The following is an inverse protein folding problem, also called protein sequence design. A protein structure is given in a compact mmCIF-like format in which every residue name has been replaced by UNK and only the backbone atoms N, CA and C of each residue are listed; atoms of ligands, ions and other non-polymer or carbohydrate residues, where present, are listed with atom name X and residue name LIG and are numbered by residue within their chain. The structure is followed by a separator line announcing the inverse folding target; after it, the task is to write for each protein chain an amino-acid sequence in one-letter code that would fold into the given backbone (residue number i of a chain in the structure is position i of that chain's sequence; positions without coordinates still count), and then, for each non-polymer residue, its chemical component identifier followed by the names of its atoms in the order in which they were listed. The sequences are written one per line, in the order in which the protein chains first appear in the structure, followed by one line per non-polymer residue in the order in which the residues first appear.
data_IF_022840370594
#
_entry.id   IF_022840370594
#
_cell.length_a   1.000
_cell.length_b   1.000
_cell.length_c   1.000
_cell.angle_alpha   90.00
_cell.angle_beta   90.00
_cell.angle_gamma   90.00
#
_symmetry.space_group_name_H-M   'P 1'
#
loop_
_entity.id
_entity.type
_entity.pdbx_description
1 polymer ?
#
# COMPACT_ATOMS: atom_id res chain seq x y z
N UNK A 1 -32.45 11.51 4.44
CA UNK A 1 -31.55 11.83 5.74
C UNK A 1 -30.09 12.52 5.00
N UNK A 2 -29.96 12.96 5.07
CA UNK A 2 -28.71 13.84 4.02
C UNK A 2 -27.39 14.11 5.26
N UNK A 3 -26.37 13.53 5.15
CA UNK A 3 -25.27 14.09 6.19
C UNK A 3 -24.32 15.19 5.14
N UNK A 4 -23.91 16.07 5.85
CA UNK A 4 -23.44 17.26 4.96
C UNK A 4 -22.05 17.36 5.50
N UNK A 5 -21.23 17.60 4.03
CA UNK A 5 -20.05 18.53 3.92
C UNK A 5 -19.18 19.26 5.43
N UNK A 6 -17.92 18.86 6.06
CA UNK A 6 -17.74 18.94 7.32
C UNK A 6 -16.78 19.70 7.16
N UNK A 7 -16.44 21.17 7.30
CA UNK A 7 -15.25 21.98 7.63
C UNK A 7 -15.99 22.42 9.07
N UNK A 8 -15.36 23.74 10.00
CA UNK A 8 -15.68 24.49 11.13
C UNK A 8 -16.79 25.19 10.05
N UNK A 9 -18.00 25.31 9.91
CA UNK A 9 -18.97 25.74 9.19
C UNK A 9 -20.17 24.96 9.36
N UNK A 10 -21.17 25.82 9.49
CA UNK A 10 -22.61 25.38 9.39
C UNK A 10 -23.12 24.45 8.40
N UNK A 11 -24.08 23.29 9.09
CA UNK A 11 -24.49 22.40 8.43
C UNK A 11 -25.16 23.45 6.86
N UNK A 12 -25.39 22.86 6.03
CA UNK A 12 -26.08 23.66 4.65
C UNK A 12 -27.28 22.63 4.01
N UNK A 13 -28.33 22.78 3.49
CA UNK A 13 -29.17 22.24 3.64
C UNK A 13 -30.12 21.62 4.37
N UNK A 14 -31.57 21.55 4.10
CA UNK A 14 -32.31 20.48 5.01
C UNK A 14 -32.25 21.44 6.36
N UNK A 15 -33.01 20.23 7.62
CA UNK A 15 -32.67 20.44 8.85
C UNK A 15 -31.72 20.92 9.32
N UNK A 16 -30.20 20.38 8.45
CA UNK A 16 -29.04 20.52 9.26
C UNK A 16 -28.76 21.91 9.23
N UNK A 17 -29.19 23.03 8.56
CA UNK A 17 -29.52 24.25 8.14
C UNK A 17 -28.72 25.07 9.23
N UNK A 18 -27.45 25.35 9.27
CA UNK A 18 -27.26 25.98 10.84
C UNK A 18 -26.56 25.62 11.76
N UNK A 19 -26.61 24.21 11.87
CA UNK A 19 -25.86 23.38 13.32
C UNK A 19 -24.43 23.28 12.98
N UNK A 20 -24.15 23.33 14.49
CA UNK A 20 -22.44 23.91 14.23
C UNK A 20 -22.07 22.17 15.16
N UNK A 21 -21.32 21.22 14.02
CA UNK A 21 -20.48 20.15 14.69
C UNK A 21 -19.13 20.71 14.99
N UNK A 22 -18.38 20.03 16.08
CA UNK A 22 -17.22 20.21 16.31
C UNK A 22 -16.69 18.90 16.82
N UNK A 23 -15.28 18.47 16.45
CA UNK A 23 -14.92 17.05 16.91
C UNK A 23 -15.23 15.88 16.59
N UNK A 24 -15.47 15.76 15.37
CA UNK A 24 -16.33 14.87 15.04
C UNK A 24 -15.27 13.98 14.17
N UNK A 25 -14.61 12.80 14.68
CA UNK A 25 -13.51 12.11 14.20
C UNK A 25 -14.31 10.69 13.11
N UNK A 26 -15.69 10.90 13.00
CA UNK A 26 -16.25 9.82 12.14
C UNK A 26 -17.14 10.14 11.56
N UNK A 27 -17.35 10.47 10.01
CA UNK A 27 -18.03 10.90 8.99
C UNK A 27 -18.56 9.63 8.15
N UNK A 28 -19.63 9.77 8.04
CA UNK A 28 -20.42 8.82 7.23
C UNK A 28 -21.32 9.16 6.03
N UNK A 29 -20.90 8.59 4.56
CA UNK A 29 -21.98 9.86 3.84
C UNK A 29 -23.49 8.61 3.33
N UNK A 30 -23.92 8.74 2.39
CA UNK A 30 -25.43 7.95 2.03
C UNK A 30 -24.85 6.99 0.88
N UNK A 31 -25.72 6.61 0.00
CA UNK A 31 -25.60 5.86 -1.05
C UNK A 31 -25.56 6.63 -2.29
N UNK A 32 -25.24 7.90 -2.21
CA UNK A 32 -25.13 9.05 -3.11
C UNK A 32 -24.25 9.72 -3.33
N UNK A 33 -23.63 10.56 -4.25
CA UNK A 33 -22.80 11.31 -4.33
C UNK A 33 -22.78 12.22 -2.97
N UNK A 34 -21.46 12.23 -2.26
CA UNK A 34 -21.47 13.01 -0.95
C UNK A 34 -19.98 13.57 -1.10
N UNK A 35 -20.11 14.59 -0.36
CA UNK A 35 -19.01 15.61 0.09
C UNK A 35 -18.77 15.40 1.67
N UNK A 36 -17.66 15.10 1.72
CA UNK A 36 -16.94 14.89 3.02
C UNK A 36 -15.93 15.63 2.99
N UNK A 37 -15.60 15.95 4.20
CA UNK A 37 -14.19 16.67 4.69
C UNK A 37 -14.38 16.75 5.60
N UNK A 38 -12.47 16.16 6.30
CA UNK A 38 -12.04 16.11 8.26
C UNK A 38 -11.99 17.72 8.94
N UNK A 39 -11.16 17.64 9.85
CA UNK A 39 -10.84 18.52 10.49
C UNK A 39 -9.49 18.37 10.43
N UNK A 40 -8.74 19.24 11.89
CA UNK A 40 -7.22 19.11 11.48
C UNK A 40 -7.03 17.75 12.42
N UNK A 41 -7.52 17.02 12.58
CA UNK A 41 -7.21 15.89 13.66
C UNK A 41 -7.54 14.50 12.54
N UNK A 42 -6.86 13.44 13.22
CA UNK A 42 -7.16 12.01 12.62
C UNK A 42 -8.72 11.40 12.43
N UNK A 43 -9.12 11.93 11.23
CA UNK A 43 -10.50 11.11 10.97
C UNK A 43 -11.02 10.50 10.42
N UNK A 44 -12.06 9.69 10.28
CA UNK A 44 -12.81 8.51 9.30
C UNK A 44 -13.52 9.32 8.60
N UNK A 45 -13.67 8.90 7.26
CA UNK A 45 -14.09 9.74 6.42
C UNK A 45 -15.26 8.24 5.67
N UNK A 46 -16.46 7.92 5.32
CA UNK A 46 -17.17 6.74 4.33
C UNK A 46 -18.04 7.54 3.07
N UNK A 47 -17.79 6.88 2.09
CA UNK A 47 -18.28 7.70 1.32
C UNK A 47 -19.94 6.58 0.89
N UNK A 48 -18.91 5.10 0.97
CA UNK A 48 -20.43 3.87 1.00
C UNK A 48 -20.48 3.96 -1.01
N UNK A 49 -21.34 4.52 -1.45
CA UNK A 49 -21.53 4.43 -2.93
C UNK A 49 -22.61 5.49 -3.53
N UNK A 50 -21.95 6.06 -4.51
CA UNK A 50 -21.96 7.05 -5.58
C UNK A 50 -20.27 7.58 -5.92
N UNK A 51 -20.80 8.76 -6.40
CA UNK A 51 -18.85 9.24 -6.63
C UNK A 51 -19.32 10.21 -5.58
N UNK A 52 -18.21 10.21 -4.83
CA UNK A 52 -17.76 10.89 -3.66
C UNK A 52 -16.90 11.89 -3.94
N UNK A 53 -16.78 12.87 -2.54
CA UNK A 53 -15.90 13.78 -2.66
C UNK A 53 -15.29 13.83 -1.11
N UNK A 54 -13.88 13.16 -0.66
CA UNK A 54 -13.62 12.81 0.38
C UNK A 54 -12.35 14.09 0.87
N UNK A 55 -12.00 14.61 1.75
CA UNK A 55 -11.09 15.26 1.71
C UNK A 55 -10.86 15.26 3.44
N UNK A 56 -9.50 14.88 3.68
CA UNK A 56 -8.96 14.21 4.81
C UNK A 56 -8.59 15.67 6.01
N UNK A 57 -8.44 16.26 5.53
CA UNK A 57 -7.53 18.04 6.27
C UNK A 57 -6.03 17.69 6.69
N UNK A 58 -5.97 17.96 7.48
CA UNK A 58 -4.68 18.01 8.19
C UNK A 58 -4.88 16.80 9.24
N UNK A 59 -4.16 15.62 9.38
CA UNK A 59 -4.13 14.77 10.53
C UNK A 59 -3.51 13.33 9.98
N UNK A 60 -3.61 12.20 10.18
CA UNK A 60 -3.67 10.82 9.95
C UNK A 60 -4.87 10.30 9.22
N UNK A 61 -5.50 10.47 8.36
CA UNK A 61 -6.55 10.63 7.66
C UNK A 61 -6.95 8.85 7.36
N UNK A 62 -8.24 8.52 7.34
CA UNK A 62 -8.67 7.07 7.13
C UNK A 62 -9.89 7.51 5.82
N UNK A 63 -9.61 7.09 4.74
CA UNK A 63 -10.57 7.30 3.99
C UNK A 63 -11.42 6.59 3.41
N UNK A 64 -12.35 6.04 2.87
CA UNK A 64 -12.85 4.93 2.42
C UNK A 64 -14.05 5.21 1.58
N UNK A 65 -13.46 5.73 0.37
CA UNK A 65 -14.60 5.73 -0.93
C UNK A 65 -15.59 5.25 -0.88
N UNK A 66 -15.31 3.16 -1.17
CA UNK A 66 -16.51 2.47 -1.14
C UNK A 66 -17.00 2.16 -2.83
N UNK A 67 -17.93 2.04 -3.22
CA UNK A 67 -18.83 1.93 -4.76
C UNK A 67 -18.62 3.12 -5.67
N UNK A 68 -17.94 3.94 -6.51
CA UNK A 68 -18.17 4.75 -7.19
C UNK A 68 -16.82 4.74 -7.90
N UNK A 69 -16.65 6.04 -8.06
CA UNK A 69 -15.22 6.61 -8.95
C UNK A 69 -15.17 8.02 -7.86
N UNK A 70 -14.51 7.97 -6.90
CA UNK A 70 -14.55 8.40 -5.99
C UNK A 70 -13.28 9.74 -5.91
N UNK A 71 -12.95 10.77 -5.16
CA UNK A 71 -12.02 11.77 -4.82
C UNK A 71 -11.48 11.87 -3.78
N UNK A 72 -10.69 11.30 -3.49
CA UNK A 72 -9.60 10.87 -2.05
C UNK A 72 -8.45 11.85 -1.89
N UNK A 73 -9.03 12.72 -0.83
CA UNK A 73 -7.55 13.75 -0.69
C UNK A 73 -7.32 13.49 0.52
N UNK A 74 -6.30 12.95 0.57
CA UNK A 74 -5.67 12.99 2.31
C UNK A 74 -5.62 14.42 2.98
N UNK A 75 -4.80 14.70 2.55
CA UNK A 75 -4.03 16.33 3.15
C UNK A 75 -2.62 16.53 3.70
N UNK A 76 -2.58 16.89 5.10
CA UNK A 76 -1.49 17.01 5.79
C UNK A 76 -1.35 15.78 6.29
N UNK A 77 -0.39 14.76 6.44
CA UNK A 77 0.38 13.85 7.62
C UNK A 77 0.24 12.44 6.48
N UNK A 78 -0.19 11.42 7.41
CA UNK A 78 0.15 10.10 6.60
C UNK A 78 -1.53 8.90 6.39
N UNK A 79 -2.18 9.69 5.27
CA UNK A 79 -3.05 9.69 4.80
C UNK A 79 -3.44 8.11 4.47
N UNK A 80 -4.24 7.44 4.50
CA UNK A 80 -4.94 5.84 4.03
C UNK A 80 -5.87 5.92 3.34
N UNK A 81 -6.02 5.56 1.95
CA UNK A 81 -7.07 5.05 1.41
C UNK A 81 -7.49 3.18 1.82
N UNK A 82 -8.19 3.19 2.27
CA UNK A 82 -8.92 2.16 2.53
C UNK A 82 -10.05 1.22 1.95
N UNK A 83 -9.83 -0.01 1.35
CA UNK A 83 -10.73 -0.84 0.79
C UNK A 83 -11.14 -1.81 1.48
N UNK A 84 -11.32 -2.39 2.95
CA UNK A 84 -11.38 -3.08 4.15
C UNK A 84 -12.80 -3.73 4.11
N UNK A 85 -13.54 -2.69 3.23
CA UNK A 85 -15.10 -3.48 3.37
C UNK A 85 -15.52 -3.62 1.72
N UNK A 86 -14.27 -3.58 0.87
CA UNK A 86 -14.70 -4.33 -0.55
C UNK A 86 -15.17 -5.66 -0.43
N UNK A 87 -16.12 -6.11 -1.44
CA UNK A 87 -16.89 -7.60 -1.10
C UNK A 87 -15.70 -8.35 -2.45
N UNK A 88 -14.92 -7.84 -3.11
CA UNK A 88 -14.17 -8.56 -3.97
C UNK A 88 -13.22 -8.01 -3.73
N UNK A 89 -11.62 -8.50 -4.16
CA UNK A 89 -10.44 -8.20 -4.23
C UNK A 89 -10.12 -7.47 -5.32
N UNK A 90 -9.39 -6.06 -4.91
CA UNK A 90 -9.07 -4.93 -5.51
C UNK A 90 -7.98 -4.84 -6.24
N UNK A 91 -7.69 -4.59 -7.24
CA UNK A 91 -6.49 -3.74 -8.17
C UNK A 91 -6.32 -2.06 -7.13
N UNK A 92 -5.46 -1.91 -6.79
CA UNK A 92 -5.17 -0.16 -6.22
C UNK A 92 -3.81 -0.03 -6.39
N UNK A 93 -3.90 1.21 -6.95
CA UNK A 93 -2.64 2.02 -7.39
C UNK A 93 -2.65 3.79 -7.33
N UNK A 94 -1.83 4.18 -6.57
CA UNK A 94 -1.20 5.32 -5.97
C UNK A 94 -0.49 5.89 -7.70
N UNK A 95 0.45 5.23 -7.94
CA UNK A 95 0.94 5.58 -8.99
C UNK A 95 0.56 5.78 -10.32
N UNK A 96 -0.89 4.63 -10.69
CA UNK A 96 -1.83 4.43 -12.08
C UNK A 96 -3.00 3.91 -11.51
N UNK A 97 -3.84 5.26 -11.20
CA UNK A 97 -5.68 5.04 -10.58
C UNK A 97 -6.17 4.68 -11.65
N UNK A 98 -5.64 4.96 -12.99
CA UNK A 98 -6.50 4.34 -14.28
C UNK A 98 -6.62 2.86 -14.20
N UNK A 99 -5.46 2.23 -13.91
CA UNK A 99 -5.86 1.16 -13.86
C UNK A 99 -6.70 0.16 -12.96
N UNK A 100 -7.02 1.03 -12.21
CA UNK A 100 -7.70 0.36 -10.71
C UNK A 100 -8.91 -0.41 -11.23
N UNK A 101 -9.25 -1.13 -10.31
CA UNK A 101 -10.81 -2.43 -10.49
C UNK A 101 -11.33 -2.53 -8.91
N UNK A 102 -12.42 -2.66 -9.09
CA UNK A 102 -13.57 -3.23 -7.46
C UNK A 102 -13.82 -1.67 -7.05
N UNK A 103 -13.92 -1.74 -5.99
CA UNK A 103 -13.79 -0.44 -5.02
C UNK A 103 -13.47 0.63 -5.37
N UNK A 104 -11.82 0.74 -5.80
CA UNK A 104 -11.09 1.47 -6.15
C UNK A 104 -11.14 2.09 -7.92
N UNK A 105 -12.12 1.37 -8.96
CA UNK A 105 -12.38 1.73 -9.89
C UNK A 105 -12.82 3.01 -9.91
N UNK A 106 -11.80 3.90 -10.91
CA UNK A 106 -11.84 5.49 -10.98
C UNK A 106 -11.72 6.49 -9.93
N UNK A 107 -11.09 5.70 -8.87
CA UNK A 107 -10.57 6.38 -7.88
C UNK A 107 -9.64 7.47 -8.31
N UNK A 108 -9.44 8.50 -7.78
CA UNK A 108 -8.22 9.75 -8.06
C UNK A 108 -7.58 9.57 -6.28
N UNK A 109 -6.30 10.07 -5.81
CA UNK A 109 -6.24 10.05 -4.76
C UNK A 109 -4.84 11.42 -5.05
N UNK A 110 -4.54 12.14 -3.66
CA UNK A 110 -3.91 13.33 -3.76
C UNK A 110 -3.35 13.46 -2.36
N UNK A 111 -2.10 13.45 -1.78
CA UNK A 111 -1.72 13.17 -0.51
C UNK A 111 -2.29 11.99 0.19
N UNK A 112 -2.13 11.13 -0.84
CA UNK A 112 -2.66 9.44 -0.09
C UNK A 112 -1.55 8.89 0.16
N UNK A 113 -0.49 7.89 1.28
CA UNK A 113 0.56 7.74 1.28
C UNK A 113 0.50 6.03 1.34
N UNK A 114 -1.30 5.80 1.86
CA UNK A 114 -1.26 4.18 2.66
C UNK A 114 -1.94 3.99 1.71
N UNK A 115 -2.15 2.28 1.16
CA UNK A 115 -3.41 1.82 1.30
C UNK A 115 -3.53 0.24 1.79
N UNK A 116 -4.84 0.13 2.27
CA UNK A 116 -5.22 -0.95 2.75
C UNK A 116 -6.42 -2.00 2.04
N UNK A 117 -6.22 -3.08 1.74
CA UNK A 117 -5.98 -3.87 0.99
C UNK A 117 -7.84 -4.21 1.56
N UNK A 118 -8.96 -5.35 0.73
CA UNK A 118 -9.78 -6.21 1.34
C UNK A 118 -10.02 -7.53 1.98
N UNK A 119 -10.95 -8.05 2.31
CA UNK A 119 -10.41 -9.65 3.00
C UNK A 119 -10.17 -10.54 1.39
N UNK A 120 -9.86 -10.16 0.18
CA UNK A 120 -9.84 -11.27 -0.71
C UNK A 120 -8.26 -10.64 -1.38
N UNK A 121 -7.79 -11.78 -2.42
CA UNK A 121 -6.58 -11.58 -3.30
C UNK A 121 -6.62 -9.98 -3.72
N UNK A 122 -5.87 -8.92 -3.47
CA UNK A 122 -5.64 -7.63 -4.08
C UNK A 122 -4.26 -7.57 -4.61
N UNK A 123 -4.36 -6.64 -5.41
CA UNK A 123 -2.91 -6.05 -5.90
C UNK A 123 -2.84 -4.47 -5.17
N UNK A 124 -2.38 -4.47 -4.72
CA UNK A 124 -1.87 -3.12 -4.13
C UNK A 124 -0.43 -2.49 -4.54
N UNK A 125 -0.41 -1.41 -4.89
CA UNK A 125 0.86 -0.30 -5.91
C UNK A 125 1.24 0.84 -5.46
N UNK A 126 2.31 1.04 -4.46
CA UNK A 126 2.07 2.66 -3.75
C UNK A 126 2.76 3.33 -5.08
N UNK A 127 3.18 4.39 -4.58
CA UNK A 127 3.53 5.79 -5.79
C UNK A 127 5.08 5.68 -5.39
N UNK A 128 5.72 7.06 -5.70
CA UNK A 128 7.54 7.72 -5.40
C UNK A 128 7.61 8.11 -3.98
N UNK A 129 6.63 7.95 -3.61
CA UNK A 129 6.79 8.48 -1.40
C UNK A 129 6.99 7.28 -0.69
N UNK A 130 6.89 7.23 0.35
CA UNK A 130 7.25 6.25 1.43
C UNK A 130 5.97 5.82 1.37
N UNK A 131 5.25 4.68 1.32
CA UNK A 131 4.27 3.68 1.43
C UNK A 131 3.98 2.58 2.62
N UNK A 132 2.90 2.83 3.22
CA UNK A 132 2.46 1.73 3.85
C UNK A 132 0.87 0.72 3.02
N UNK A 133 1.87 -0.50 3.00
CA UNK A 133 0.91 -1.34 2.18
C UNK A 133 0.54 -2.61 2.71
N UNK A 134 -0.82 -2.74 3.02
CA UNK A 134 -1.45 -3.78 3.90
C UNK A 134 -2.47 -4.72 2.70
N UNK A 135 -1.98 -5.94 3.05
CA UNK A 135 -2.69 -6.96 2.30
C UNK A 135 -4.21 -7.77 2.98
N UNK A 136 -4.05 -7.56 4.27
CA UNK A 136 -5.02 -8.46 5.35
C UNK A 136 -4.94 -9.94 4.80
N UNK A 137 -6.04 -9.99 4.56
CA UNK A 137 -6.67 -11.75 4.01
C UNK A 137 -6.66 -11.89 2.81
N UNK A 138 -6.02 -13.04 1.87
CA UNK A 138 -6.17 -13.17 0.12
C UNK A 138 -4.65 -13.74 0.01
N UNK A 139 -4.27 -14.40 -0.92
CA UNK A 139 -3.02 -14.31 -1.83
C UNK A 139 -2.56 -12.88 -2.46
N UNK A 140 -2.43 -11.85 -1.65
CA UNK A 140 -2.17 -10.57 -2.34
C UNK A 140 -0.78 -10.34 -3.07
N UNK A 141 -1.05 -9.05 -3.81
CA UNK A 141 0.39 -8.78 -4.53
C UNK A 141 0.68 -7.71 -4.39
N UNK A 142 2.05 -7.30 -3.73
CA UNK A 142 2.19 -5.70 -3.10
C UNK A 142 3.42 -5.42 -3.68
N UNK A 143 3.81 -3.91 -4.32
CA UNK A 143 4.39 -3.42 -5.28
C UNK A 143 4.47 -1.89 -4.49
N UNK A 144 5.38 -1.72 -3.72
CA UNK A 144 5.65 -0.67 -3.07
C UNK A 144 5.90 0.74 -3.68
N UNK A 145 6.11 0.19 -5.34
CA UNK A 145 6.73 1.50 -6.23
C UNK A 145 8.20 2.24 -5.77
N UNK A 146 8.53 3.43 -6.02
CA UNK A 146 9.89 4.28 -5.51
C UNK A 146 9.67 4.52 -4.28
N UNK A 147 10.65 4.18 -3.13
CA UNK A 147 10.61 4.83 -1.98
C UNK A 147 11.33 4.60 -0.81
N UNK A 148 11.06 4.21 0.50
CA UNK A 148 11.06 3.54 1.20
C UNK A 148 9.71 2.79 1.92
N UNK A 149 8.92 1.80 1.59
CA UNK A 149 7.89 1.10 1.94
C UNK A 149 7.87 0.76 3.12
N UNK A 150 6.88 -0.08 3.49
CA UNK A 150 6.43 -0.86 4.12
C UNK A 150 5.14 -1.96 4.08
N UNK A 151 6.01 -2.83 3.46
CA UNK A 151 4.72 -3.89 2.90
C UNK A 151 4.21 -5.12 4.08
N UNK A 152 3.19 -4.94 3.96
CA UNK A 152 2.47 -6.29 5.56
C UNK A 152 1.22 -7.02 4.23
N UNK A 153 1.63 -8.33 3.89
CA UNK A 153 0.91 -9.24 2.84
C UNK A 153 -0.32 -9.60 3.99
N UNK A 154 0.27 -9.66 5.53
CA UNK A 154 -1.21 -10.53 6.40
C UNK A 154 -1.49 -11.61 5.94
N UNK A 155 -2.38 -12.54 5.92
CA UNK A 155 -2.66 -14.08 5.70
C UNK A 155 -3.29 -14.49 4.53
N UNK A 156 -2.03 -15.02 3.85
CA UNK A 156 -2.30 -15.70 2.85
C UNK A 156 -1.00 -16.16 2.12
N UNK A 157 -0.90 -16.86 1.07
CA UNK A 157 0.42 -16.42 -0.39
C UNK A 157 0.75 -15.47 -0.79
N UNK A 158 1.51 -14.92 -0.06
CA UNK A 158 1.49 -13.03 -0.50
C UNK A 158 3.14 -12.73 -1.17
N UNK A 159 2.62 -11.99 -2.60
CA UNK A 159 3.85 -11.78 -3.11
C UNK A 159 4.50 -10.28 -3.40
N UNK A 160 5.29 -9.93 -2.75
CA UNK A 160 5.96 -8.98 -2.93
C UNK A 160 7.01 -9.28 -3.79
N UNK A 161 6.35 -7.66 -5.04
CA UNK A 161 6.91 -7.46 -5.82
C UNK A 161 8.42 -6.04 -6.16
N UNK A 162 9.30 -6.72 -6.75
CA UNK A 162 10.21 -5.25 -7.20
C UNK A 162 10.82 -5.65 -8.28
N UNK A 163 10.05 -4.65 -9.33
CA UNK A 163 10.44 -4.38 -10.72
C UNK A 163 10.95 -3.82 -11.30
N UNK A 164 11.88 -2.94 -10.35
CA UNK A 164 13.50 -2.39 -11.08
C UNK A 164 13.96 -1.86 -9.21
N UNK A 165 15.65 -1.78 -9.50
CA UNK A 165 16.34 -1.32 -8.05
C UNK A 165 16.35 0.03 -7.67
N UNK A 166 14.98 0.60 -8.63
CA UNK A 166 14.75 2.15 -7.91
C UNK A 166 13.44 1.80 -6.99
N UNK A 167 13.03 0.37 -7.01
CA UNK A 167 12.00 0.01 -6.11
C UNK A 167 12.37 0.00 -4.56
N UNK A 168 13.39 -0.45 -4.57
CA UNK A 168 14.36 -0.76 -3.19
C UNK A 168 15.83 -0.69 -3.79
N UNK A 169 16.31 0.66 -3.44
CA UNK A 169 18.43 0.03 -3.52
C UNK A 169 18.70 0.07 -2.53
N UNK A 170 19.87 -0.61 -2.72
CA UNK A 170 20.83 -0.90 -1.52
C UNK A 170 21.01 0.03 -0.42
N UNK A 171 20.69 1.78 -0.64
CA UNK A 171 20.68 2.64 0.21
C UNK A 171 19.60 2.80 0.86
N UNK A 172 18.67 2.46 0.32
CA UNK A 172 16.99 2.79 0.83
C UNK A 172 16.21 1.62 0.48
N UNK A 173 16.52 0.77 1.62
CA UNK A 173 15.84 -0.66 1.38
C UNK A 173 14.31 -0.78 2.01
N UNK A 174 13.17 -1.27 1.57
CA UNK A 174 11.98 -1.19 1.60
C UNK A 174 11.61 -2.50 2.66
N UNK A 175 10.75 -2.87 3.36
CA UNK A 175 10.82 -3.59 4.60
C UNK A 175 9.35 -4.43 4.25
N UNK A 176 9.46 -5.52 4.29
CA UNK A 176 8.74 -7.35 4.90
C UNK A 176 7.99 -6.97 6.02
N UNK A 177 7.41 -6.42 6.59
CA UNK A 177 6.79 -6.75 8.01
C UNK A 177 6.40 -8.10 8.47
N UNK A 178 6.05 -9.20 7.78
CA UNK A 178 4.84 -9.94 8.20
C UNK A 178 5.79 -11.53 7.37
N UNK A 179 6.90 -11.36 6.64
CA UNK A 179 6.80 -12.04 5.59
C UNK A 179 7.03 -13.68 6.06
N UNK A 180 6.51 -14.90 5.65
CA UNK A 180 5.89 -16.17 6.27
C UNK A 180 5.74 -17.19 4.93
N UNK A 181 7.49 -17.68 5.48
CA UNK A 181 7.15 -19.29 4.44
C UNK A 181 6.13 -20.05 4.83
N UNK A 182 5.80 -20.00 6.28
CA UNK A 182 4.58 -21.36 6.22
C UNK A 182 3.41 -20.91 5.79
N UNK A 183 2.92 -19.26 5.49
CA UNK A 183 1.93 -19.33 4.39
C UNK A 183 1.76 -19.53 3.23
N UNK A 184 3.40 -19.12 2.49
CA UNK A 184 3.28 -19.22 0.80
C UNK A 184 4.16 -18.36 0.33
N UNK A 185 4.55 -17.41 1.30
CA UNK A 185 4.88 -15.74 0.64
C UNK A 185 5.92 -16.10 -0.04
N UNK A 186 6.06 -15.43 -1.09
CA UNK A 186 7.30 -14.91 -2.38
C UNK A 186 7.89 -13.54 -2.06
N UNK A 187 8.82 -13.51 -2.71
CA UNK A 187 9.39 -12.03 -3.16
C UNK A 187 10.12 -12.36 -4.65
N UNK A 188 9.16 -11.58 -5.40
CA UNK A 188 9.58 -11.65 -6.85
C UNK A 188 10.43 -10.38 -7.35
N UNK A 189 11.48 -10.68 -7.62
CA UNK A 189 13.24 -10.19 -8.34
C UNK A 189 12.92 -10.40 -9.75
N UNK A 190 11.88 -11.04 -10.21
CA UNK A 190 12.15 -10.85 -11.52
C UNK A 190 11.91 -10.15 -12.34
N UNK A 191 11.82 -8.83 -11.94
CA UNK A 191 11.74 -7.30 -12.44
C UNK A 191 13.07 -6.78 -13.07
N UNK A 192 14.03 -6.82 -11.32
CA UNK A 192 15.53 -6.71 -11.55
C UNK A 192 16.73 -7.93 -12.18
N UNK A 193 15.97 -8.88 -12.08
CA UNK A 193 17.04 -9.84 -12.22
C UNK A 193 16.58 -10.60 -13.95
N UNK A 194 15.61 -9.45 -14.50
CA UNK A 194 15.34 -10.12 -15.96
C UNK A 194 15.24 -11.29 -16.26
N UNK A 195 14.37 -12.31 -15.05
CA UNK A 195 13.57 -13.44 -15.59
C UNK A 195 14.92 -14.71 -15.24
N UNK A 196 16.02 -13.89 -14.84
CA UNK A 196 17.15 -15.14 -15.10
C UNK A 196 18.15 -14.77 -13.80
N UNK A 197 17.80 -14.58 -12.91
CA UNK A 197 18.45 -14.30 -11.55
C UNK A 197 18.93 -15.97 -11.03
N UNK A 198 19.75 -15.84 -10.23
CA UNK A 198 20.48 -17.08 -9.78
C UNK A 198 20.69 -16.66 -8.15
N UNK A 199 20.03 -17.51 -7.34
CA UNK A 199 19.94 -17.65 -5.44
C UNK A 199 21.00 -18.40 -5.54
N UNK A 200 22.05 -17.62 -4.41
CA UNK A 200 23.49 -18.19 -4.07
C UNK A 200 23.33 -18.00 -2.52
N UNK A 201 22.40 -18.10 -1.92
CA UNK A 201 22.17 -18.50 -0.64
C UNK A 201 22.73 -17.25 0.25
N UNK A 202 23.97 -17.55 1.18
CA UNK A 202 24.45 -16.68 1.81
C UNK A 202 25.95 -16.92 1.16
N UNK A 203 26.20 -17.04 0.56
CA UNK A 203 27.56 -16.90 -0.59
C UNK A 203 28.06 -15.44 -0.60
N UNK A 204 29.35 -14.97 -1.22
CA UNK A 204 29.57 -13.51 -1.61
C UNK A 204 28.71 -13.37 -3.24
N UNK A 205 28.62 -12.74 -3.68
CA UNK A 205 28.43 -12.56 -4.97
C UNK A 205 29.89 -12.63 -5.92
N UNK A 206 29.45 -12.91 -6.82
CA UNK A 206 30.69 -13.84 -7.80
C UNK A 206 30.52 -13.35 -8.92
N UNK A 207 30.48 -11.94 -8.93
CA UNK A 207 30.21 -10.78 -10.57
C UNK A 207 29.71 -11.79 -11.42
N UNK A 208 28.13 -12.11 -11.23
CA UNK A 208 27.83 -12.52 -12.40
C UNK A 208 26.09 -11.91 -11.74
N UNK A 209 25.46 -11.09 -13.33
CA UNK A 209 24.82 -10.49 -12.64
C UNK A 209 23.25 -11.40 -12.71
N UNK A 210 22.21 -10.68 -11.54
CA UNK A 210 21.25 -11.39 -11.33
C UNK A 210 21.47 -12.11 -10.26
N UNK A 211 22.34 -12.45 -9.18
CA UNK A 211 22.69 -13.09 -8.59
C UNK A 211 21.85 -12.39 -7.00
N UNK A 212 21.39 -13.52 -6.69
CA UNK A 212 20.67 -13.08 -5.03
C UNK A 212 21.29 -13.63 -3.94
N UNK A 213 21.27 -13.17 -2.32
CA UNK A 213 22.21 -13.52 -1.61
C UNK A 213 21.21 -13.03 -0.53
N UNK A 214 20.94 -13.55 0.89
CA UNK A 214 20.73 -13.05 2.15
C UNK A 214 21.61 -13.27 2.84
N UNK A 215 21.68 -12.54 4.40
CA UNK A 215 22.64 -12.62 5.22
C UNK A 215 21.74 -12.25 6.36
N UNK A 216 21.23 -13.70 7.34
CA UNK A 216 20.03 -13.78 8.38
C UNK A 216 21.23 -13.35 9.42
N UNK A 217 20.16 -11.98 10.12
CA UNK A 217 20.44 -11.80 11.44
C UNK A 217 19.94 -11.97 12.89
N UNK A 218 19.68 -11.72 13.87
CA UNK A 218 18.96 -11.79 14.92
C UNK A 218 17.80 -12.10 15.26
N UNK A 219 17.29 -10.53 14.42
CA UNK A 219 15.90 -10.22 14.66
C UNK A 219 15.56 -9.75 12.79
N UNK A 220 16.41 -9.56 12.31
CA UNK A 220 15.66 -9.56 10.94
C UNK A 220 16.59 -9.88 9.78
N UNK A 221 16.23 -10.51 8.68
CA UNK A 221 16.90 -11.07 7.53
C UNK A 221 17.34 -9.74 6.46
N UNK A 222 18.11 -9.62 5.63
CA UNK A 222 18.45 -9.00 4.66
C UNK A 222 19.37 -9.61 3.37
N UNK A 223 18.27 -9.25 2.42
CA UNK A 223 17.98 -9.64 0.54
C UNK A 223 19.19 -8.61 0.09
N UNK A 224 19.93 -9.07 -0.78
CA UNK A 224 21.11 -8.46 -1.27
C UNK A 224 21.14 -8.46 -3.03
N UNK A 225 20.85 -7.85 -3.92
CA UNK A 225 20.83 -8.21 -5.47
C UNK A 225 22.11 -7.48 -6.18
N UNK A 226 22.74 -8.37 -6.71
CA UNK A 226 23.63 -7.81 -7.52
C UNK A 226 23.11 -7.49 -9.22
N UNK A 227 21.80 -6.84 -9.92
CA UNK A 227 21.24 -6.99 -10.62
C UNK A 227 22.23 -6.97 -12.09
N UNK A 228 23.46 -5.93 -11.94
CA UNK A 228 24.33 -5.62 -13.01
C UNK A 228 25.79 -6.44 -13.08
N UNK A 229 25.93 -7.46 -12.35
CA UNK A 229 26.99 -8.26 -11.89
C UNK A 229 28.26 -7.63 -11.59
N UNK A 230 28.59 -6.58 -11.04
CA UNK A 230 29.77 -5.78 -10.80
C UNK A 230 30.34 -6.42 -9.48
N UNK A 231 29.65 -7.48 -8.63
CA UNK A 231 30.08 -8.08 -7.02
C UNK A 231 29.38 -6.83 -6.28
N UNK A 232 28.41 -5.74 -6.14
CA UNK A 232 28.03 -5.16 -5.48
C UNK A 232 26.86 -5.11 -5.45
N UNK A 233 26.14 -5.32 -4.08
CA UNK A 233 24.19 -5.13 -4.22
C UNK A 233 23.86 -3.49 -4.66
N UNK A 234 22.93 -3.62 -5.94
CA UNK A 234 22.44 -2.53 -6.45
C UNK A 234 21.19 -1.90 -5.65
N UNK A 235 20.42 -3.66 -5.05
CA UNK A 235 19.05 -3.36 -4.61
C UNK A 235 19.17 -4.45 -2.99
N UNK A 236 18.44 -3.51 -2.25
CA UNK A 236 18.18 -4.49 -0.65
C UNK A 236 17.06 -4.52 -0.55
N UNK A 237 16.59 -5.72 0.27
CA UNK A 237 14.95 -5.57 0.88
C UNK A 237 14.98 -6.39 2.54
N UNK A 238 14.93 -5.35 2.99
CA UNK A 238 14.34 -6.50 4.67
C UNK A 238 13.32 -6.97 5.08
N UNK A 239 13.71 -7.65 5.63
CA UNK A 239 12.16 -8.98 6.72
C UNK A 239 12.72 -8.24 7.83
N UNK A 240 11.63 -8.28 8.64
CA UNK A 240 11.17 -7.54 9.94
C UNK A 240 11.62 -8.70 10.99
N UNK A 241 11.63 -10.12 10.09
CA UNK A 241 11.72 -11.64 11.00
C UNK A 241 12.78 -12.29 10.43
N UNK A 242 13.87 -12.53 11.37
CA UNK A 242 14.94 -13.53 11.42
C UNK A 242 14.33 -14.55 10.59
N UNK A 243 14.81 -14.95 9.48
CA UNK A 243 14.49 -15.88 8.74
C UNK A 243 15.47 -16.68 7.92
N UNK A 244 15.86 -17.70 7.34
CA UNK A 244 16.47 -18.59 6.49
C UNK A 244 15.89 -18.52 5.33
N UNK A 245 16.36 -17.89 4.45
CA UNK A 245 15.59 -17.71 3.17
C UNK A 245 16.69 -19.15 2.14
N UNK A 246 15.49 -19.60 1.00
CA UNK A 246 16.04 -20.46 0.40
C UNK A 246 15.15 -20.39 -1.33
N UNK A 247 15.76 -20.73 -2.16
CA UNK A 247 15.55 -20.72 -3.77
C UNK A 247 13.95 -20.59 -4.02
N UNK A 248 13.36 -21.37 -3.10
CA UNK A 248 11.65 -21.10 -3.00
C UNK A 248 10.84 -20.28 -2.86
N UNK A 249 11.79 -19.19 -1.97
CA UNK A 249 11.02 -17.96 -1.61
C UNK A 249 11.28 -16.65 -2.49
N UNK A 250 11.58 -17.32 -3.73
CA UNK A 250 12.06 -15.88 -4.44
C UNK A 250 11.25 -16.69 -5.76
N UNK A 251 10.55 -15.45 -6.83
CA UNK A 251 10.79 -15.89 -8.25
C UNK A 251 11.70 -14.85 -9.10
N UNK A 252 12.79 -15.32 -9.60
CA UNK A 252 13.67 -14.63 -10.30
C UNK A 252 13.96 -15.26 -12.15
#
# INVERSE_FOLDING_TARGET
MVVPTVCPGTGTGGDAAGDTLTGIEWLRGSAFSDSLTGDGGANRLSGLAGTDTLDGGDGNDQLIGGAGADVLTGGAGFDTALYDNASVGVTASLANPSANTGDAAGDTYSGIENLVGSAFADTLTGDSGSNYLQGWHGDDVLNGGGGIDTLNGGLGADTFVFSSIADSTAKAPDRISDFSQSQGDKIDLSGITHGSGTFIGTEDFTHHAGEVRFIEGTTQTAVYIDANGDGTADAQIRLFTAVALTASDFTL
#
